data_IF_388224915734
#
_entry.id   IF_388224915734
#
_cell.length_a   1.000
_cell.length_b   1.000
_cell.length_c   1.000
_cell.angle_alpha   90.00
_cell.angle_beta   90.00
_cell.angle_gamma   90.00
#
_symmetry.space_group_name_H-M   'P 1'
#
loop_
_entity.id
_entity.type
_entity.pdbx_description
1 polymer ?
#
# COMPACT_ATOMS: atom_id res chain seq x y z
N UNK A 1 -13.19 3.52 -10.50
CA UNK A 1 -13.57 4.08 -11.21
C UNK A 1 -14.28 5.57 -11.47
N UNK A 2 -15.92 5.25 -11.34
CA UNK A 2 -16.82 5.94 -11.29
C UNK A 2 -16.18 8.18 -10.73
N UNK A 3 -15.76 7.89 -9.65
CA UNK A 3 -15.17 8.79 -8.85
C UNK A 3 -14.09 10.04 -9.87
N UNK A 4 -13.28 9.16 -10.66
CA UNK A 4 -12.11 9.39 -11.19
C UNK A 4 -12.64 10.23 -12.71
N UNK A 5 -13.57 9.44 -13.67
CA UNK A 5 -14.20 10.25 -14.37
C UNK A 5 -14.97 11.06 -14.18
N UNK A 6 -15.66 11.11 -12.67
CA UNK A 6 -16.51 12.18 -12.53
C UNK A 6 -15.45 13.85 -12.27
N UNK A 7 -14.61 13.33 -11.32
CA UNK A 7 -13.72 14.58 -10.95
C UNK A 7 -13.11 14.64 -12.53
N UNK A 8 -12.73 14.15 -13.46
CA UNK A 8 -12.85 14.43 -15.26
C UNK A 8 -13.16 15.09 -16.05
N UNK A 9 -14.74 14.96 -15.56
CA UNK A 9 -15.84 15.68 -16.35
C UNK A 9 -15.60 17.04 -15.52
N UNK A 10 -15.70 17.43 -14.93
CA UNK A 10 -16.09 18.95 -14.11
C UNK A 10 -15.22 19.66 -14.74
N UNK A 11 -16.31 21.03 -14.41
CA UNK A 11 -15.65 22.59 -15.49
C UNK A 11 -14.31 22.89 -14.90
N UNK A 12 -13.93 22.76 -13.31
CA UNK A 12 -12.70 22.98 -13.08
C UNK A 12 -11.57 22.24 -13.04
N UNK A 13 -11.44 21.17 -14.05
CA UNK A 13 -10.49 19.90 -13.93
C UNK A 13 -10.35 20.07 -15.58
N UNK A 14 -8.81 19.59 -15.78
CA UNK A 14 -8.30 19.37 -16.87
C UNK A 14 -8.57 18.25 -17.78
N UNK A 15 -9.09 17.55 -17.44
CA UNK A 15 -9.38 16.10 -17.32
C UNK A 15 -8.30 14.84 -17.40
N UNK A 16 -7.01 15.36 -16.56
CA UNK A 16 -6.22 15.03 -15.61
C UNK A 16 -6.29 14.26 -14.53
N UNK A 17 -6.51 13.54 -13.85
CA UNK A 17 -6.67 12.77 -12.38
C UNK A 17 -5.45 12.42 -12.16
N UNK A 18 -5.08 12.60 -10.62
CA UNK A 18 -3.86 11.91 -10.23
C UNK A 18 -4.67 10.93 -8.94
N UNK A 19 -4.15 10.36 -8.53
CA UNK A 19 -4.17 10.13 -7.17
C UNK A 19 -3.04 9.66 -6.32
N UNK A 20 -3.11 10.10 -4.77
CA UNK A 20 -2.06 9.70 -3.77
C UNK A 20 -2.42 9.13 -2.48
N UNK A 21 -1.77 8.13 -1.86
CA UNK A 21 -1.97 7.96 -0.48
C UNK A 21 -1.38 6.85 -0.10
N UNK A 22 -1.56 6.66 1.43
CA UNK A 22 -0.97 5.83 2.14
C UNK A 22 -1.96 4.84 2.43
N UNK A 23 -1.31 3.17 2.82
CA UNK A 23 -2.51 2.18 3.37
C UNK A 23 -3.90 1.64 2.78
N UNK A 24 -4.76 2.56 3.44
CA UNK A 24 -5.43 2.10 2.87
C UNK A 24 -6.21 2.67 1.37
N UNK A 25 -6.09 4.43 1.74
CA UNK A 25 -5.76 5.18 0.79
C UNK A 25 -4.84 4.92 -0.63
N UNK A 26 -3.44 4.09 0.04
CA UNK A 26 -2.90 3.34 -1.34
C UNK A 26 -3.54 2.09 -2.09
N UNK A 27 -4.02 1.43 -0.99
CA UNK A 27 -5.23 0.11 -1.59
C UNK A 27 -6.27 0.46 -2.86
N UNK A 28 -7.48 1.51 -2.51
CA UNK A 28 -7.95 2.03 -3.27
C UNK A 28 -7.33 2.30 -4.71
N UNK A 29 -6.55 2.91 -4.41
CA UNK A 29 -5.87 3.82 -6.08
C UNK A 29 -5.50 2.65 -6.91
N UNK A 30 -4.93 1.56 -6.34
CA UNK A 30 -5.03 0.16 -7.07
C UNK A 30 -6.19 -0.69 -7.66
N UNK A 31 -7.35 -0.74 -7.10
CA UNK A 31 -8.27 -1.18 -6.70
C UNK A 31 -9.19 -0.38 -8.21
N UNK A 32 -8.91 0.68 -7.87
CA UNK A 32 -9.52 2.00 -9.00
C UNK A 32 -8.51 1.82 -10.90
N UNK A 33 -7.49 1.73 -10.39
CA UNK A 33 -7.07 1.59 -11.68
C UNK A 33 -6.89 0.33 -12.62
N UNK A 34 -7.19 -0.75 -11.87
CA UNK A 34 -7.90 -2.39 -13.10
C UNK A 34 -8.46 -1.76 -13.37
N UNK A 35 -9.83 -1.23 -13.29
CA UNK A 35 -10.96 -0.60 -13.52
C UNK A 35 -10.49 0.16 -15.14
N UNK A 36 -9.47 0.45 -14.96
CA UNK A 36 -8.88 1.51 -16.19
C UNK A 36 -9.32 2.35 -16.67
N UNK A 37 -9.44 3.50 -15.97
CA UNK A 37 -10.14 4.85 -16.07
C UNK A 37 -9.25 5.69 -16.66
N UNK A 38 -9.66 6.17 -18.29
CA UNK A 38 -8.88 6.97 -19.10
C UNK A 38 -8.49 8.14 -18.64
N UNK A 39 -8.97 9.14 -17.71
CA UNK A 39 -8.63 9.71 -17.43
C UNK A 39 -7.60 9.63 -16.14
N UNK A 40 -7.11 8.11 -15.48
CA UNK A 40 -6.56 8.40 -14.42
C UNK A 40 -4.96 8.43 -15.25
N UNK A 41 -4.31 9.54 -14.82
CA UNK A 41 -2.62 9.71 -15.78
C UNK A 41 -1.82 9.10 -14.45
N UNK A 42 -1.76 9.64 -13.46
CA UNK A 42 -0.64 8.98 -12.01
C UNK A 42 -1.37 8.49 -10.99
N UNK A 43 -0.57 7.76 -10.36
CA UNK A 43 -0.61 7.23 -8.67
C UNK A 43 0.52 7.31 -8.07
N UNK A 44 0.43 7.38 -6.53
CA UNK A 44 1.46 6.92 -5.71
C UNK A 44 0.67 6.43 -4.73
N UNK A 45 0.66 5.14 -5.17
CA UNK A 45 0.14 4.20 -3.96
C UNK A 45 1.23 3.72 -3.17
N UNK A 46 0.87 4.51 -1.60
CA UNK A 46 1.86 4.23 -0.25
C UNK A 46 1.52 2.90 0.49
N UNK A 47 2.88 2.07 0.86
CA UNK A 47 2.72 1.22 1.92
C UNK A 47 1.34 0.63 1.72
N UNK A 48 1.06 -0.54 0.98
CA UNK A 48 -0.21 -1.22 0.30
C UNK A 48 0.07 -2.37 -0.39
N UNK A 49 -0.74 -3.06 -0.59
CA UNK A 49 -0.82 -4.80 -0.80
C UNK A 49 -0.73 -5.10 -2.52
N UNK A 50 -0.11 -5.99 -2.80
CA UNK A 50 -0.32 -6.55 -4.68
C UNK A 50 -1.16 -7.52 -3.91
N UNK A 51 -1.37 -8.40 -3.07
CA UNK A 51 -2.41 -9.32 -3.20
C UNK A 51 -2.86 -9.23 -1.59
N UNK A 52 -4.55 -10.52 -1.57
CA UNK A 52 -4.66 -10.74 -0.58
C UNK A 52 -4.02 -11.39 0.83
N UNK A 53 -3.36 -12.24 0.15
CA UNK A 53 -2.31 -12.95 0.66
C UNK A 53 -0.95 -12.67 1.52
N UNK A 54 -0.82 -11.26 1.47
CA UNK A 54 0.24 -10.37 2.36
C UNK A 54 -0.88 -9.33 3.11
N UNK A 55 -2.09 -8.83 2.94
CA UNK A 55 -2.95 -8.08 3.28
C UNK A 55 -3.68 -8.43 4.40
N UNK A 56 -4.23 -9.23 4.35
CA UNK A 56 -5.66 -10.29 5.31
C UNK A 56 -4.87 -11.39 5.81
N UNK A 57 -4.10 -11.91 4.76
CA UNK A 57 -3.12 -13.58 5.40
C UNK A 57 -1.61 -12.27 4.91
N UNK A 58 -0.43 -13.29 5.93
CA UNK A 58 0.66 -13.42 5.74
C UNK A 58 1.03 -14.82 5.53
N UNK A 59 0.96 -15.09 4.11
CA UNK A 59 1.36 -16.43 3.58
C UNK A 59 0.30 -17.50 3.84
N UNK A 60 -1.03 -17.27 3.64
CA UNK A 60 -1.89 -18.24 4.24
C UNK A 60 -2.27 -18.15 5.65
N UNK A 61 -1.94 -17.47 6.66
CA UNK A 61 -2.07 -17.48 7.78
C UNK A 61 -2.96 -15.71 8.25
N UNK A 62 -4.15 -16.12 8.90
CA UNK A 62 -5.32 -15.05 9.59
C UNK A 62 -4.12 -14.00 10.14
N UNK A 63 -4.29 -12.12 9.53
CA UNK A 63 -3.37 -11.87 9.98
C UNK A 63 -4.61 -11.18 11.36
N UNK A 64 -4.31 -11.39 12.67
CA UNK A 64 -5.04 -10.98 13.52
C UNK A 64 -4.92 -9.66 14.01
N UNK A 65 -3.93 -8.49 13.07
CA UNK A 65 -3.59 -7.49 13.46
C UNK A 65 -4.94 -6.77 13.06
N UNK A 66 -5.70 -7.10 12.52
CA UNK A 66 -7.03 -6.58 11.54
C UNK A 66 -8.02 -6.24 12.96
N UNK A 67 -8.41 -6.85 14.15
CA UNK A 67 -9.04 -6.80 15.31
C UNK A 67 -8.94 -5.71 15.87
N UNK A 68 -7.25 -5.32 15.87
CA UNK A 68 -7.25 -4.04 16.58
C UNK A 68 -7.17 -3.16 15.72
N UNK A 69 -6.97 -3.09 14.64
CA UNK A 69 -7.25 -1.37 13.63
C UNK A 69 -8.64 -1.43 13.28
N UNK A 70 -9.52 -2.29 13.66
CA UNK A 70 -10.79 -1.87 13.24
C UNK A 70 -11.01 -1.33 14.75
N UNK A 71 -10.89 -2.03 15.84
CA UNK A 71 -11.38 -1.56 17.36
C UNK A 71 -11.15 0.10 17.08
N UNK A 72 -9.66 0.45 16.90
CA UNK A 72 -9.26 1.65 17.12
C UNK A 72 -9.45 2.73 16.19
N UNK A 73 -9.52 2.19 15.02
CA UNK A 73 -9.63 3.34 13.77
C UNK A 73 -11.24 3.50 13.37
N UNK A 74 -12.19 2.29 13.02
CA UNK A 74 -13.28 2.25 12.50
C UNK A 74 -14.03 2.08 13.38
N UNK A 75 -13.97 1.25 14.73
CA UNK A 75 -15.37 1.40 15.49
C UNK A 75 -15.91 2.47 16.15
N UNK A 76 -15.22 2.97 16.71
CA UNK A 76 -15.57 4.83 17.27
C UNK A 76 -16.58 5.31 16.68
N UNK A 77 -16.31 5.48 15.37
CA UNK A 77 -17.11 6.44 14.67
C UNK A 77 -18.15 5.56 14.38
N UNK A 78 -17.93 4.49 14.12
CA UNK A 78 -19.72 3.13 13.47
C UNK A 78 -20.33 3.41 14.90
N UNK A 79 -19.83 3.38 15.90
CA UNK A 79 -20.60 3.44 17.13
C UNK A 79 -21.32 5.08 17.26
N UNK A 80 -20.80 5.85 17.21
CA UNK A 80 -21.11 7.14 17.39
C UNK A 80 -22.43 7.43 16.32
N UNK A 81 -21.74 7.17 14.85
CA UNK A 81 -23.21 7.19 13.69
C UNK A 81 -24.17 6.20 13.48
N UNK A 82 -23.68 4.95 14.62
CA UNK A 82 -25.24 4.55 15.02
C UNK A 82 -25.94 4.89 16.19
N UNK A 83 -25.74 5.56 17.06
CA UNK A 83 -25.91 5.80 18.42
C UNK A 83 -25.73 4.36 19.40
N UNK A 84 -24.79 3.74 19.01
CA UNK A 84 -24.74 2.84 20.26
C UNK A 84 -23.64 3.28 21.03
N UNK A 85 -23.38 2.58 22.41
CA UNK A 85 -22.81 2.46 23.04
C UNK A 85 -21.46 2.38 22.92
N UNK A 86 -20.34 3.14 23.42
CA UNK A 86 -18.70 2.73 22.33
C UNK A 86 -18.31 1.31 23.49
N UNK A 87 -17.66 0.93 22.92
CA UNK A 87 -17.33 -0.71 22.90
C UNK A 87 -16.16 -0.56 24.48
N UNK A 88 -16.10 -1.23 25.40
CA UNK A 88 -15.36 -1.21 26.40
C UNK A 88 -13.81 -1.14 26.04
N UNK A 89 -12.89 -0.40 27.15
CA UNK A 89 -11.64 0.03 26.48
C UNK A 89 -10.87 -1.17 25.77
N UNK A 90 -9.83 -1.32 25.18
CA UNK A 90 -9.10 -2.47 24.66
C UNK A 90 -8.82 -3.40 25.23
N UNK A 91 -7.78 -2.85 26.32
CA UNK A 91 -7.14 -3.18 26.82
C UNK A 91 -8.15 -4.55 27.74
N UNK A 92 -9.33 -4.13 28.14
CA UNK A 92 -10.41 -5.13 29.01
C UNK A 92 -10.85 -6.30 28.00
N UNK A 93 -10.48 -5.73 26.69
CA UNK A 93 -11.17 -6.94 25.85
C UNK A 93 -10.23 -8.11 25.21
N UNK A 94 -9.12 -7.14 24.32
CA UNK A 94 -8.50 -7.44 23.73
C UNK A 94 -7.77 -8.75 23.45
N UNK A 95 -7.07 -9.76 24.77
CA UNK A 95 -7.32 -11.09 25.32
C UNK A 95 -8.35 -12.21 25.36
N UNK A 96 -9.97 -11.66 25.67
CA UNK A 96 -10.99 -12.27 25.13
C UNK A 96 -11.15 -12.23 23.69
N UNK A 97 -11.00 -11.55 23.28
CA UNK A 97 -11.45 -11.21 21.68
C UNK A 97 -10.38 -11.96 20.96
N UNK A 98 -9.39 -11.74 21.54
CA UNK A 98 -8.14 -12.68 20.44
C UNK A 98 -8.00 -14.39 20.39
N UNK A 99 -8.57 -14.50 21.88
CA UNK A 99 -8.94 -16.09 22.51
C UNK A 99 -9.91 -16.37 21.90
N UNK A 100 -10.98 -16.04 21.64
CA UNK A 100 -11.97 -16.63 21.23
C UNK A 100 -12.18 -17.68 20.02
N UNK A 101 -12.60 -18.97 19.88
CA UNK A 101 -12.47 -19.52 19.12
C UNK A 101 -13.62 -20.64 19.02
N UNK A 102 -14.10 -20.46 17.60
CA UNK A 102 -13.69 -20.11 16.33
C UNK A 102 -13.42 -18.79 16.48
N UNK A 103 -13.02 -17.69 16.20
CA UNK A 103 -12.61 -16.11 15.94
C UNK A 103 -14.49 -15.90 15.46
N UNK A 104 -14.90 -16.61 14.74
CA UNK A 104 -16.23 -16.22 13.90
C UNK A 104 -17.36 -16.02 15.18
N UNK A 105 -17.02 -16.90 16.19
CA UNK A 105 -17.78 -16.56 17.91
C UNK A 105 -17.66 -15.28 18.43
N UNK A 106 -17.02 -14.77 18.10
CA UNK A 106 -16.17 -13.08 18.93
C UNK A 106 -17.45 -12.24 18.16
N UNK A 107 -18.48 -11.65 19.00
CA UNK A 107 -19.69 -10.77 18.45
C UNK A 107 -19.69 -9.24 18.40
N UNK A 108 -18.01 -8.91 19.48
CA UNK A 108 -17.87 -7.46 19.05
C UNK A 108 -17.92 -6.48 18.68
N UNK A 109 -17.83 -7.00 17.05
CA UNK A 109 -17.45 -6.21 16.39
C UNK A 109 -18.87 -6.25 15.18
N UNK A 110 -19.51 -7.19 15.37
CA UNK A 110 -20.47 -7.14 14.32
C UNK A 110 -21.75 -6.28 13.87
N UNK A 111 -21.76 -5.11 14.89
CA UNK A 111 -22.80 -4.30 14.99
C UNK A 111 -21.92 -3.05 13.70
N UNK A 112 -20.82 -2.91 14.16
CA UNK A 112 -20.07 -2.11 13.30
C UNK A 112 -19.27 -2.34 12.55
N UNK A 113 -18.98 -3.64 12.51
CA UNK A 113 -17.62 -3.62 11.19
C UNK A 113 -18.23 -5.76 10.93
N UNK A 114 -19.71 -5.53 9.91
CA UNK A 114 -19.65 -6.75 9.68
C UNK A 114 -19.17 -7.22 8.82
N UNK A 115 -18.34 -6.93 7.88
CA UNK A 115 -18.07 -7.44 6.97
C UNK A 115 -16.20 -7.78 7.23
N UNK A 116 -15.81 -7.89 9.10
CA UNK A 116 -14.76 -8.59 9.14
C UNK A 116 -15.29 -9.91 9.38
N UNK A 117 -16.26 -10.31 9.70
CA UNK A 117 -16.98 -11.71 9.87
C UNK A 117 -17.24 -12.62 8.23
N UNK A 118 -17.05 -11.60 7.61
CA UNK A 118 -17.21 -12.02 5.86
C UNK A 118 -15.72 -11.98 5.23
N UNK A 119 -15.05 -11.51 5.79
CA UNK A 119 -13.51 -11.96 5.83
C UNK A 119 -13.35 -13.17 6.43
N UNK A 120 -13.65 -13.27 7.73
CA UNK A 120 -13.21 -14.60 8.17
C UNK A 120 -14.46 -15.96 7.82
N UNK A 121 -15.25 -15.57 7.32
CA UNK A 121 -15.43 -16.84 6.34
C UNK A 121 -15.06 -17.60 4.80
N UNK A 122 -14.24 -16.55 4.42
CA UNK A 122 -13.32 -16.42 3.31
C UNK A 122 -11.85 -17.27 3.66
N UNK A 123 -11.32 -18.60 3.69
CA UNK A 123 -9.72 -18.82 3.85
C UNK A 123 -9.50 -18.23 2.98
N UNK A 124 -7.76 -18.61 3.08
CA UNK A 124 -6.58 -18.16 2.37
C UNK A 124 -6.90 -18.46 0.66
N UNK A 125 -6.64 -18.21 -0.65
CA UNK A 125 -6.51 -18.73 -1.48
C UNK A 125 -8.26 -19.35 -1.75
N UNK A 126 -9.07 -18.66 -1.25
CA UNK A 126 -10.57 -18.58 -1.29
C UNK A 126 -11.04 -17.60 -2.72
N UNK A 127 -11.46 -18.31 -4.10
CA UNK A 127 -11.74 -16.97 -4.96
C UNK A 127 -12.54 -15.70 -4.59
N UNK A 128 -13.29 -15.87 -3.60
CA UNK A 128 -14.12 -15.10 -3.15
C UNK A 128 -13.13 -12.97 -2.96
N UNK A 129 -11.40 -13.69 -2.54
CA UNK A 129 -10.55 -12.76 -2.46
C UNK A 129 -10.12 -12.39 -3.95
N UNK A 130 -10.28 -12.65 -5.30
CA UNK A 130 -9.98 -12.31 -6.26
C UNK A 130 -10.20 -10.69 -6.94
N UNK A 131 -11.25 -10.40 -6.46
CA UNK A 131 -11.48 -8.72 -6.31
C UNK A 131 -10.18 -7.86 -5.33
N UNK A 132 -9.22 -8.39 -4.55
CA UNK A 132 -8.32 -7.56 -4.38
C UNK A 132 -6.99 -8.27 -4.64
N UNK A 133 -6.77 -9.42 -5.61
CA UNK A 133 -5.52 -10.07 -6.30
C UNK A 133 -5.45 -8.81 -7.32
N UNK A 134 -3.86 -8.35 -7.35
CA UNK A 134 -3.67 -7.52 -8.36
C UNK A 134 -2.61 -8.45 -9.20
N UNK A 135 -1.70 -9.63 -8.97
CA UNK A 135 -1.54 -9.99 -9.84
C UNK A 135 -2.20 -10.27 -11.29
N UNK A 136 -1.40 -10.56 -12.39
CA UNK A 136 -1.55 -10.72 -13.54
C UNK A 136 -2.72 -9.36 -14.48
N UNK A 137 -3.16 -8.34 -13.50
CA UNK A 137 -3.95 -7.22 -13.79
C UNK A 137 -3.17 -5.98 -13.56
N UNK A 138 -2.13 -6.37 -13.90
CA UNK A 138 -1.02 -4.22 -13.83
C UNK A 138 -1.85 -4.46 -15.81
N UNK A 139 -1.55 -5.11 -16.47
CA UNK A 139 -1.94 -4.49 -18.20
C UNK A 139 -2.83 -3.36 -18.14
N UNK A 140 -3.95 -3.55 -16.80
CA UNK A 140 -5.15 -3.10 -17.05
C UNK A 140 -4.93 -1.48 -17.22
N UNK A 141 -4.37 -1.43 -15.93
CA UNK A 141 -3.84 0.48 -15.54
C UNK A 141 -2.65 1.14 -16.84
N UNK A 142 -2.98 2.08 -17.17
CA UNK A 142 -2.40 2.89 -18.15
C UNK A 142 -1.75 3.71 -17.29
N UNK A 143 -1.68 4.40 -15.87
CA UNK A 143 -1.17 5.61 -14.86
C UNK A 143 0.21 5.38 -14.70
N UNK A 144 0.95 6.44 -14.95
CA UNK A 144 2.18 6.57 -13.90
C UNK A 144 2.02 5.98 -12.95
N UNK A 145 3.09 5.20 -12.34
CA UNK A 145 3.17 4.54 -11.01
C UNK A 145 4.15 4.64 -10.21
N UNK A 146 3.87 5.65 -9.16
CA UNK A 146 5.39 5.86 -7.77
C UNK A 146 4.52 4.33 -6.89
N UNK A 147 5.23 3.31 -6.63
CA UNK A 147 5.38 2.72 -5.51
C UNK A 147 5.99 3.26 -4.83
N UNK A 148 5.47 3.29 -3.35
CA UNK A 148 6.06 3.87 -2.34
C UNK A 148 5.79 2.71 -1.19
N UNK A 149 7.27 2.15 -0.09
CA UNK A 149 6.91 1.69 1.19
C UNK A 149 8.33 1.89 1.79
N UNK A 150 8.08 0.98 2.79
CA UNK A 150 9.29 0.94 3.92
C UNK A 150 9.56 -0.62 4.21
N UNK A 151 10.97 -0.62 4.76
CA UNK A 151 11.37 -2.28 5.25
C UNK A 151 10.64 -2.30 6.60
N UNK A 152 10.43 -1.58 7.46
CA UNK A 152 9.73 -1.78 8.81
C UNK A 152 8.12 -1.60 8.29
N UNK A 153 7.73 -1.32 7.46
CA UNK A 153 6.54 -0.95 7.49
C UNK A 153 5.70 -2.90 7.40
N UNK A 154 4.65 -2.51 7.97
CA UNK A 154 3.35 -3.95 7.77
C UNK A 154 3.79 -5.26 7.14
N UNK A 155 3.81 -6.20 6.99
CA UNK A 155 4.28 -6.78 5.71
C UNK A 155 3.62 -7.04 4.45
N UNK A 156 2.44 -6.64 4.30
CA UNK A 156 2.08 -6.13 2.86
C UNK A 156 2.48 -4.55 2.41
N UNK A 157 3.75 -4.09 2.53
CA UNK A 157 4.23 -2.97 2.70
C UNK A 157 5.24 -3.25 1.35
N UNK A 158 6.38 -3.54 2.30
CA UNK A 158 7.30 -4.05 1.52
C UNK A 158 6.91 -5.06 -0.38
N UNK A 159 6.42 -5.96 0.18
CA UNK A 159 6.31 -7.49 -0.63
C UNK A 159 5.28 -6.31 -1.62
N UNK A 160 4.18 -5.59 -1.53
CA UNK A 160 3.23 -5.08 -2.63
C UNK A 160 4.02 -4.09 -3.61
N UNK A 161 4.64 -3.09 -2.64
CA UNK A 161 5.55 -2.29 -3.42
C UNK A 161 6.46 -2.73 -4.70
N UNK A 162 7.04 -3.68 -4.13
CA UNK A 162 7.93 -4.21 -5.45
C UNK A 162 7.64 -5.20 -6.27
N UNK A 163 6.33 -5.81 -6.00
CA UNK A 163 5.43 -6.75 -6.64
C UNK A 163 5.16 -6.18 -7.71
N UNK A 164 3.78 -4.96 -6.74
CA UNK A 164 3.32 -4.42 -8.28
C UNK A 164 4.51 -3.21 -9.12
N UNK A 165 5.59 -2.68 -8.46
CA UNK A 165 6.43 -2.20 -9.30
C UNK A 165 6.77 -3.22 -10.61
N UNK A 166 7.06 -4.44 -10.17
CA UNK A 166 7.80 -5.66 -11.29
C UNK A 166 6.79 -5.84 -11.99
N UNK A 167 5.31 -6.22 -11.13
CA UNK A 167 4.15 -6.12 -12.56
C UNK A 167 3.75 -5.57 -13.54
N UNK A 168 3.93 -4.25 -12.88
CA UNK A 168 3.96 -3.44 -14.15
C UNK A 168 4.89 -3.45 -15.04
N UNK A 169 6.59 -3.53 -14.79
CA UNK A 169 7.16 -3.67 -15.78
C UNK A 169 7.28 -4.64 -16.61
N UNK A 170 6.73 -5.86 -16.16
CA UNK A 170 6.51 -7.30 -17.14
C UNK A 170 5.20 -7.11 -17.92
N UNK A 171 4.64 -5.95 -17.50
CA UNK A 171 3.20 -5.92 -18.19
C UNK A 171 3.46 -5.16 -19.48
N UNK A 172 4.65 -4.06 -19.12
CA UNK A 172 4.56 -3.01 -20.08
C UNK A 172 6.08 -3.07 -20.76
N UNK A 173 6.78 -4.15 -21.19
CA UNK A 173 7.84 -4.78 -21.57
C UNK A 173 8.46 -3.63 -22.71
N UNK A 174 7.53 -3.56 -24.19
CA UNK A 174 7.18 -2.61 -24.84
C UNK A 174 7.70 -1.19 -24.97
N UNK A 175 7.36 -0.76 -24.01
CA UNK A 175 7.04 0.44 -23.33
C UNK A 175 7.61 1.21 -22.44
N UNK A 176 7.72 2.49 -22.25
CA UNK A 176 8.09 3.52 -21.02
C UNK A 176 7.43 2.72 -19.91
N UNK A 177 7.95 2.15 -19.03
CA UNK A 177 7.10 1.44 -17.79
C UNK A 177 6.79 2.61 -17.09
N UNK A 178 6.75 3.91 -17.28
CA UNK A 178 6.41 5.02 -16.11
C UNK A 178 5.48 4.37 -15.08
N UNK A 179 6.74 2.93 -13.76
CA UNK A 179 7.08 3.11 -12.86
C UNK A 179 8.15 3.25 -12.33
N UNK A 180 7.56 3.99 -10.95
CA UNK A 180 9.05 3.95 -9.89
C UNK A 180 8.61 2.87 -8.83
N UNK A 181 9.99 3.14 -8.01
CA UNK A 181 9.93 2.39 -6.61
C UNK A 181 10.82 2.84 -5.70
N UNK A 182 10.10 3.01 -4.49
CA UNK A 182 10.85 3.79 -3.53
C UNK A 182 11.02 3.09 -1.72
N UNK A 183 12.14 2.76 -1.09
CA UNK A 183 12.20 1.80 -0.25
C UNK A 183 13.03 2.25 0.85
N UNK A 184 12.39 3.09 1.57
CA UNK A 184 13.19 3.44 2.91
C UNK A 184 12.91 2.50 4.15
N UNK A 185 13.47 2.91 5.17
CA UNK A 185 14.33 2.48 6.59
C UNK A 185 12.83 2.74 7.67
N UNK A 186 11.65 3.01 7.27
CA UNK A 186 10.76 3.76 7.94
C UNK A 186 9.83 2.75 8.13
N UNK A 187 8.95 2.97 9.79
CA UNK A 187 7.57 2.20 9.69
C UNK A 187 6.64 2.48 9.03
N UNK A 188 5.21 2.00 9.22
CA UNK A 188 3.86 2.04 8.43
C UNK A 188 3.66 3.46 8.86
N UNK A 189 3.31 4.50 7.31
CA UNK A 189 3.35 6.17 8.08
C UNK A 189 4.04 6.72 7.11
N UNK A 190 3.50 8.09 7.12
CA UNK A 190 4.40 8.92 5.60
C UNK A 190 5.65 9.15 6.91
N UNK A 191 6.93 9.84 6.12
CA UNK A 191 7.98 9.41 6.55
C UNK A 191 8.17 10.82 7.21
N UNK A 192 8.99 11.13 8.28
CA UNK A 192 9.06 12.52 8.75
C UNK A 192 10.42 12.83 9.06
N UNK A 193 11.08 13.76 8.81
CA UNK A 193 12.77 14.60 8.77
C UNK A 193 13.22 14.34 9.90
N UNK A 194 12.36 13.57 10.82
CA UNK A 194 12.86 13.86 12.21
C UNK A 194 12.95 12.43 13.31
N UNK A 195 12.33 11.42 12.11
CA UNK A 195 12.55 9.90 12.55
C UNK A 195 14.12 9.24 11.56
N UNK A 196 15.00 8.91 12.83
CA UNK A 196 16.46 8.24 12.77
C UNK A 196 16.09 6.66 12.56
N UNK A 197 15.10 6.56 13.43
CA UNK A 197 15.17 5.39 13.81
C UNK A 197 13.76 4.74 14.08
N UNK A 198 14.02 2.77 13.75
CA UNK A 198 12.96 1.85 14.37
C UNK A 198 13.55 1.21 15.43
N UNK A 199 11.92 1.03 16.39
CA UNK A 199 12.65 0.39 17.50
C UNK A 199 14.06 0.57 17.79
N UNK A 200 14.95 0.20 18.31
CA UNK A 200 16.73 0.06 18.55
C UNK A 200 17.47 0.26 17.29
N UNK A 201 17.10 0.54 15.87
CA UNK A 201 18.20 0.45 15.11
C UNK A 201 18.38 1.81 14.24
N UNK A 202 19.42 2.56 14.67
CA UNK A 202 19.34 3.80 14.04
C UNK A 202 19.87 3.94 12.59
N UNK A 203 18.75 4.51 12.07
CA UNK A 203 19.40 4.29 10.11
C UNK A 203 20.35 5.56 9.85
N UNK A 204 20.23 7.04 11.02
CA UNK A 204 20.82 8.35 10.77
C UNK A 204 19.46 9.18 10.01
N UNK A 205 20.15 10.57 9.49
CA UNK A 205 19.67 11.30 8.81
C UNK A 205 19.58 11.10 7.31
N UNK A 206 19.77 10.40 6.58
CA UNK A 206 20.16 9.78 4.93
C UNK A 206 18.79 8.89 5.33
N UNK A 207 18.26 8.55 6.04
CA UNK A 207 16.52 7.74 6.21
C UNK A 207 15.53 9.23 5.79
N UNK A 208 16.10 10.27 5.76
CA UNK A 208 15.05 11.55 5.77
C UNK A 208 14.42 11.34 4.27
N UNK A 209 13.24 11.66 3.87
CA UNK A 209 12.87 11.63 2.93
C UNK A 209 11.59 12.63 2.77
N UNK A 210 11.54 13.48 1.52
CA UNK A 210 10.17 14.42 1.62
C UNK A 210 8.87 13.97 1.17
N UNK A 211 8.00 13.63 1.37
CA UNK A 211 7.04 12.37 0.68
C UNK A 211 6.32 13.34 -0.42
N UNK A 212 6.20 14.46 0.51
CA UNK A 212 5.24 15.09 -0.21
C UNK A 212 5.72 16.43 -1.51
N UNK A 213 6.86 16.26 -1.43
CA UNK A 213 7.50 17.04 -2.36
C UNK A 213 7.79 16.15 -3.43
N UNK A 214 8.18 14.30 -3.29
CA UNK A 214 8.08 13.64 -4.46
C UNK A 214 6.81 13.10 -4.73
N UNK A 215 5.74 13.10 -4.26
CA UNK A 215 4.35 13.42 -4.94
C UNK A 215 3.75 14.63 -5.66
N UNK A 216 4.50 15.43 -5.23
CA UNK A 216 3.75 16.92 -6.15
C UNK A 216 4.93 16.66 -7.35
N UNK A 217 5.67 16.33 -7.54
CA UNK A 217 6.79 16.20 -8.24
C UNK A 217 6.45 15.13 -9.53
N UNK A 218 5.94 13.46 -9.26
CA UNK A 218 5.49 12.62 -9.72
C UNK A 218 4.27 13.17 -10.41
N UNK A 219 3.51 13.99 -9.44
CA UNK A 219 1.99 14.77 -10.25
C UNK A 219 2.29 15.47 -11.16
N UNK A 220 3.30 16.97 -11.04
CA UNK A 220 3.63 17.84 -11.79
C UNK A 220 3.67 17.06 -13.34
N UNK A 221 4.65 16.07 -13.05
CA UNK A 221 5.20 15.61 -14.25
C UNK A 221 3.58 14.44 -15.08
N UNK A 222 3.19 13.90 -14.47
CA UNK A 222 2.18 12.80 -15.17
C UNK A 222 0.80 13.18 -15.13
N UNK A 223 0.29 14.57 -14.11
CA UNK A 223 -0.87 14.93 -14.25
C UNK A 223 -0.56 16.01 -14.84
N UNK A 224 0.06 17.22 -14.96
CA UNK A 224 0.41 18.28 -15.50
C UNK A 224 1.19 18.54 -16.71
N UNK A 225 1.74 17.47 -17.39
CA UNK A 225 2.82 17.28 -18.22
C UNK A 225 4.08 18.40 -17.97
N UNK A 226 4.58 18.12 -16.92
CA UNK A 226 5.65 19.46 -16.66
C UNK A 226 6.92 18.67 -16.61
N UNK A 227 7.82 19.34 -17.56
CA UNK A 227 9.14 18.68 -18.16
C UNK A 227 9.81 18.74 -16.26
N UNK A 228 9.76 18.21 -14.98
CA UNK A 228 10.71 18.71 -14.16
C UNK A 228 11.73 17.34 -13.52
N UNK A 229 11.84 16.55 -14.67
CA UNK A 229 13.20 15.78 -14.81
C UNK A 229 12.59 14.42 -14.39
N UNK A 230 11.72 14.46 -13.39
CA UNK A 230 11.06 13.38 -12.37
C UNK A 230 11.51 11.46 -13.36
N UNK A 231 11.34 11.43 -14.51
CA UNK A 231 10.93 10.83 -15.57
C UNK A 231 12.14 10.18 -15.87
N UNK A 232 13.41 11.08 -15.95
CA UNK A 232 14.85 10.66 -15.75
C UNK A 232 15.74 10.08 -15.12
N UNK A 233 15.24 9.71 -13.47
CA UNK A 233 15.53 9.64 -12.48
C UNK A 233 16.06 8.51 -12.61
N UNK A 234 16.16 7.56 -11.66
CA UNK A 234 16.60 5.50 -11.96
C UNK A 234 15.35 5.28 -11.08
N UNK A 235 14.62 4.75 -11.62
CA UNK A 235 13.05 4.28 -11.02
C UNK A 235 13.13 3.53 -9.53
N UNK A 236 14.01 2.51 -9.48
CA UNK A 236 14.51 1.94 -8.42
C UNK A 236 15.72 3.05 -7.34
N UNK A 237 14.93 3.62 -6.07
CA UNK A 237 15.22 3.85 -5.12
C UNK A 237 15.13 3.19 -3.62
N UNK A 238 16.30 2.41 -3.27
CA UNK A 238 16.24 1.50 -1.83
C UNK A 238 17.63 1.94 -1.01
N UNK A 239 16.88 1.78 0.17
CA UNK A 239 17.64 2.34 1.60
C UNK A 239 18.10 1.06 1.72
N UNK A 240 19.44 0.98 2.34
CA UNK A 240 20.34 -0.28 2.13
C UNK A 240 20.60 -0.31 3.88
N UNK A 241 19.51 -0.90 4.50
CA UNK A 241 19.54 -1.66 6.04
C UNK A 241 21.27 -2.38 6.37
N UNK A 242 22.04 -1.76 7.57
CA UNK A 242 23.35 -1.69 7.65
C UNK A 242 24.09 -1.19 6.89
N UNK A 243 24.37 -0.66 5.87
CA UNK A 243 25.10 0.66 5.24
C UNK A 243 24.47 2.15 5.87
N UNK A 244 22.94 1.36 5.50
CA UNK A 244 22.51 2.85 6.21
C UNK A 244 22.40 3.81 4.85
N UNK A 245 22.50 3.32 3.42
CA UNK A 245 22.58 4.67 2.64
C UNK A 245 21.57 4.35 1.56
N UNK A 246 21.62 5.32 0.93
CA UNK A 246 20.63 5.34 -0.45
C UNK A 246 21.30 4.28 -1.68
N UNK A 247 20.72 3.34 -2.10
CA UNK A 247 21.48 2.89 -3.76
C UNK A 247 19.99 3.51 -4.91
N UNK A 248 20.49 3.05 -6.11
CA UNK A 248 19.79 3.57 -7.06
C UNK A 248 19.77 2.98 -8.46
N UNK A 249 19.26 2.50 -9.61
CA UNK A 249 19.31 1.70 -10.06
C UNK A 249 17.85 1.55 -11.33
N UNK A 250 18.23 1.05 -12.37
CA UNK A 250 17.51 1.61 -13.86
C UNK A 250 15.94 -0.05 -13.19
N UNK A 251 16.46 -0.60 -12.60
CA UNK A 251 15.86 -2.52 -12.84
C UNK A 251 15.65 -2.81 -11.29
N UNK A 252 14.70 -3.49 -10.80
CA UNK A 252 14.75 -4.24 -9.42
C UNK A 252 14.36 -5.90 -10.67
N UNK A 253 15.16 -6.67 -9.56
CA UNK A 253 16.17 -7.06 -8.39
C UNK A 253 17.56 -6.19 -9.32
N UNK A 254 18.53 -5.37 -8.60
CA UNK A 254 19.48 -5.02 -9.20
C UNK A 254 20.50 -5.76 -10.17
N UNK A 255 21.37 -5.75 -10.91
CA UNK A 255 22.19 -6.04 -11.35
C UNK A 255 23.28 -6.72 -10.64
N UNK A 256 23.32 -8.00 -11.13
CA UNK A 256 24.55 -8.60 -10.72
C UNK A 256 24.06 -9.66 -9.30
N UNK A 257 22.75 -9.23 -8.61
CA UNK A 257 21.94 -10.29 -7.78
C UNK A 257 21.98 -11.29 -8.38
N UNK A 258 22.55 -12.39 -7.27
CA UNK A 258 22.40 -14.22 -7.86
C UNK A 258 21.61 -14.19 -6.40
N UNK A 259 20.19 -15.13 -6.48
CA UNK A 259 20.08 -15.89 -5.63
C UNK A 259 20.99 -17.36 -4.84
N UNK A 260 21.41 -16.98 -3.41
CA UNK A 260 22.02 -18.03 -2.83
C UNK A 260 21.57 -18.72 -1.94
N UNK A 261 21.81 -19.87 -1.52
CA UNK A 261 20.72 -20.69 -0.32
C UNK A 261 21.70 -21.21 0.39
N UNK A 262 21.05 -20.40 1.62
CA UNK A 262 22.12 -20.91 3.43
C UNK A 262 21.32 -22.17 3.86
N UNK A 263 22.24 -23.23 3.53
CA UNK A 263 21.23 -24.24 4.29
C UNK A 263 21.20 -24.02 5.91
N UNK A 264 20.54 -24.93 6.28
CA UNK A 264 19.90 -24.49 7.98
C UNK A 264 20.64 -25.85 8.11
#
# INVERSE_FOLDING_TARGET
FDTIEWAAAQPWSSGAVGTFGLSYPGAVQWLAAIESPPHLKAMVPAMTFASPMQFWYSGGDWDGSWLAWIYHNIAPDRWKRLGLPPGAPWDSVKDRMRNTVPLLAMKDLEAVAPWYYDWLRHPAYDPWWSWAELGGKYGRTNAAVLSFSAWYDEAYGPHGAINNYMGLVAARRDQSPRAAVIMGPWTHGVPTERRTRVGEREYGGDGNFDYDEMVLRWMDRYVRDSANGVDREKPVRIFVLGSNSWIEGDRWPLPGIKPDTIKL
#
